data_IF_211140297151
#
_entry.id   IF_211140297151
#
_cell.length_a   1.000
_cell.length_b   1.000
_cell.length_c   1.000
_cell.angle_alpha   90.00
_cell.angle_beta   90.00
_cell.angle_gamma   90.00
#
_symmetry.space_group_name_H-M   'P 1'
#
loop_
_entity.id
_entity.type
_entity.pdbx_description
1 polymer ?
#
# COMPACT_ATOMS: atom_id res chain seq x y z
N UNK A 1 32.82 -30.53 -52.78
CA UNK A 1 33.39 -30.01 -51.39
C UNK A 1 34.64 -29.97 -51.38
N UNK A 2 35.44 -28.27 -51.65
CA UNK A 2 36.55 -28.47 -51.65
C UNK A 2 37.30 -28.33 -49.74
N UNK A 3 37.56 -29.40 -48.78
CA UNK A 3 38.44 -29.52 -47.84
C UNK A 3 40.03 -28.66 -48.17
N UNK A 4 39.91 -27.22 -48.29
CA UNK A 4 41.55 -26.89 -48.65
C UNK A 4 41.83 -26.80 -46.90
N UNK A 5 43.08 -27.48 -46.80
CA UNK A 5 44.09 -27.07 -45.50
C UNK A 5 44.79 -25.61 -46.14
N UNK A 6 45.12 -24.97 -45.28
CA UNK A 6 45.97 -23.47 -45.54
C UNK A 6 46.04 -22.83 -43.89
N UNK A 7 47.07 -22.45 -43.79
CA UNK A 7 47.47 -21.66 -42.72
C UNK A 7 46.51 -20.18 -43.18
N UNK A 8 45.24 -20.25 -41.57
CA UNK A 8 44.20 -19.22 -41.54
C UNK A 8 45.17 -18.14 -40.81
N UNK A 9 45.74 -17.22 -41.73
CA UNK A 9 46.22 -15.77 -41.47
C UNK A 9 45.23 -14.81 -42.07
N UNK A 10 45.35 -13.23 -41.18
CA UNK A 10 44.68 -11.82 -41.46
C UNK A 10 45.15 -11.57 -42.92
N UNK A 11 46.34 -12.62 -43.58
CA UNK A 11 46.66 -12.06 -45.09
C UNK A 11 45.97 -13.03 -45.90
N UNK A 12 45.53 -14.10 -45.69
CA UNK A 12 45.03 -15.18 -46.42
C UNK A 12 43.39 -14.87 -46.01
N UNK A 13 43.01 -14.28 -45.28
CA UNK A 13 41.64 -14.13 -45.41
C UNK A 13 41.45 -13.02 -46.08
N UNK A 14 42.10 -12.13 -46.07
CA UNK A 14 41.98 -10.70 -47.47
C UNK A 14 41.87 -11.19 -48.69
N UNK A 15 43.55 -12.12 -48.63
CA UNK A 15 42.70 -12.75 -50.17
C UNK A 15 41.59 -13.46 -50.74
N UNK A 16 41.37 -14.37 -49.51
CA UNK A 16 40.14 -15.14 -49.72
C UNK A 16 38.93 -14.37 -50.35
N UNK A 17 39.00 -13.17 -49.60
CA UNK A 17 37.77 -12.22 -49.39
C UNK A 17 37.96 -11.64 -51.11
N UNK A 18 38.86 -11.35 -51.64
CA UNK A 18 39.24 -11.49 -52.92
C UNK A 18 39.06 -12.39 -53.84
N UNK A 19 39.58 -13.04 -53.74
CA UNK A 19 39.03 -14.31 -54.40
C UNK A 19 37.35 -14.67 -54.43
N UNK A 20 36.81 -14.56 -53.75
CA UNK A 20 35.49 -15.03 -53.52
C UNK A 20 34.41 -14.05 -53.59
N UNK A 21 34.68 -12.70 -53.69
CA UNK A 21 33.52 -11.38 -54.20
C UNK A 21 33.21 -12.14 -55.20
N UNK A 22 32.03 -11.58 -55.19
CA UNK A 22 31.40 -11.68 -56.52
C UNK A 22 31.31 -10.77 -57.45
N UNK A 23 31.92 -10.80 -58.93
CA UNK A 23 32.02 -9.32 -59.60
C UNK A 23 31.04 -8.45 -59.88
N UNK A 24 29.90 -8.99 -60.13
CA UNK A 24 28.74 -9.25 -60.06
C UNK A 24 27.51 -8.85 -59.41
N UNK A 25 28.21 -9.12 -58.49
CA UNK A 25 26.81 -8.67 -57.11
C UNK A 25 26.54 -7.07 -56.98
N UNK A 26 25.10 -6.70 -56.96
CA UNK A 26 24.43 -5.79 -56.60
C UNK A 26 25.36 -4.72 -56.00
N UNK A 27 24.86 -3.37 -56.13
CA UNK A 27 25.37 -2.22 -55.42
C UNK A 27 24.42 -2.22 -54.21
N UNK A 28 23.29 -2.08 -54.70
CA UNK A 28 22.45 -2.57 -52.97
C UNK A 28 22.45 -3.09 -52.07
N UNK A 29 22.85 -4.27 -52.67
CA UNK A 29 23.24 -5.56 -51.92
C UNK A 29 24.70 -5.79 -50.99
N UNK A 30 25.26 -4.29 -51.78
CA UNK A 30 26.53 -4.31 -50.81
C UNK A 30 26.82 -3.44 -49.87
N UNK A 31 25.88 -2.55 -49.74
CA UNK A 31 25.72 -1.60 -47.96
C UNK A 31 24.64 -2.34 -47.14
N UNK A 32 24.11 -3.33 -47.86
CA UNK A 32 23.32 -4.20 -46.37
C UNK A 32 24.01 -5.45 -46.16
N UNK A 33 25.28 -6.17 -46.83
CA UNK A 33 25.73 -6.94 -46.72
C UNK A 33 27.58 -6.49 -46.68
N UNK A 34 28.13 -7.41 -45.66
CA UNK A 34 29.35 -7.11 -45.21
C UNK A 34 30.26 -8.10 -46.27
N UNK A 35 29.53 -9.35 -47.01
CA UNK A 35 30.23 -10.00 -48.18
C UNK A 35 29.72 -10.29 -48.76
N UNK A 36 30.12 -10.13 -50.25
CA UNK A 36 28.85 -10.89 -51.44
C UNK A 36 29.80 -12.00 -51.99
N UNK A 37 29.92 -12.89 -51.63
CA UNK A 37 30.51 -14.31 -52.26
C UNK A 37 29.81 -14.90 -53.75
N UNK A 38 31.11 -15.23 -54.45
CA UNK A 38 30.20 -16.25 -55.33
C UNK A 38 29.98 -17.60 -54.54
N UNK A 39 29.29 -17.57 -54.23
CA UNK A 39 28.61 -19.13 -53.35
C UNK A 39 27.32 -19.58 -53.86
N UNK A 40 27.00 -20.77 -54.40
CA UNK A 40 25.72 -20.64 -54.50
C UNK A 40 24.69 -20.33 -53.06
N UNK A 41 23.55 -20.23 -53.25
CA UNK A 41 22.26 -20.35 -51.84
C UNK A 41 22.83 -21.51 -51.46
N UNK A 42 22.48 -22.05 -50.17
CA UNK A 42 22.45 -23.08 -49.11
C UNK A 42 24.32 -23.94 -49.13
N UNK A 43 25.00 -23.33 -50.10
CA UNK A 43 26.51 -23.90 -50.51
C UNK A 43 27.61 -23.38 -49.42
N UNK A 44 28.64 -24.16 -48.32
CA UNK A 44 29.13 -23.09 -47.82
C UNK A 44 30.73 -23.85 -48.07
N UNK A 45 31.34 -23.33 -48.00
CA UNK A 45 33.40 -23.38 -48.47
C UNK A 45 34.23 -23.77 -46.77
N UNK A 46 35.03 -24.79 -46.94
CA UNK A 46 35.70 -24.68 -45.49
C UNK A 46 36.92 -24.55 -45.65
N UNK A 47 37.55 -23.85 -45.23
CA UNK A 47 39.04 -23.52 -45.12
C UNK A 47 39.72 -24.26 -43.77
N UNK A 48 40.19 -25.06 -43.70
CA UNK A 48 40.75 -25.78 -42.61
C UNK A 48 42.35 -25.59 -42.35
N UNK A 49 42.26 -24.66 -40.58
CA UNK A 49 43.65 -24.31 -40.00
C UNK A 49 44.52 -25.54 -39.63
N UNK A 50 46.05 -25.34 -40.88
CA UNK A 50 47.02 -26.10 -40.44
C UNK A 50 47.74 -26.08 -39.01
N UNK A 51 47.34 -25.37 -38.50
CA UNK A 51 48.37 -24.65 -37.17
C UNK A 51 47.49 -25.47 -35.86
N UNK A 52 46.08 -25.36 -36.07
CA UNK A 52 44.99 -25.78 -35.00
C UNK A 52 44.15 -26.62 -35.62
N UNK A 53 44.60 -27.89 -35.25
CA UNK A 53 43.52 -29.52 -35.68
C UNK A 53 42.28 -28.67 -35.54
N UNK A 54 41.20 -28.83 -36.03
CA UNK A 54 39.64 -28.53 -36.18
C UNK A 54 39.26 -27.18 -35.89
N UNK A 55 40.16 -26.43 -35.94
CA UNK A 55 39.68 -24.85 -36.52
C UNK A 55 39.95 -24.45 -37.81
N UNK A 56 38.70 -23.80 -38.16
CA UNK A 56 38.32 -23.41 -40.06
C UNK A 56 37.57 -22.23 -39.79
N UNK A 57 37.84 -21.86 -41.06
CA UNK A 57 37.01 -20.44 -41.45
C UNK A 57 35.85 -21.03 -42.24
N UNK A 58 34.59 -20.76 -42.27
CA UNK A 58 33.50 -20.90 -43.10
C UNK A 58 32.90 -19.60 -43.68
N UNK A 59 32.82 -19.80 -45.23
CA UNK A 59 32.63 -18.95 -46.20
C UNK A 59 31.17 -19.49 -46.71
N UNK A 60 29.64 -18.47 -46.54
CA UNK A 60 28.96 -18.71 -47.02
C UNK A 60 28.48 -17.26 -48.29
N UNK A 61 27.73 -17.22 -49.08
CA UNK A 61 27.33 -16.27 -49.99
C UNK A 61 27.42 -15.02 -49.05
N UNK A 62 26.92 -14.61 -47.57
CA UNK A 62 26.96 -13.44 -46.94
C UNK A 62 27.60 -13.53 -45.74
N UNK A 63 28.42 -14.41 -45.50
CA UNK A 63 29.18 -14.57 -43.79
C UNK A 63 30.18 -15.05 -44.27
N UNK A 64 31.36 -14.87 -43.43
CA UNK A 64 33.29 -15.41 -43.10
C UNK A 64 32.96 -15.53 -41.53
N UNK A 65 32.68 -16.89 -41.59
CA UNK A 65 32.72 -17.06 -39.53
C UNK A 65 33.87 -17.95 -40.05
N UNK A 66 34.23 -17.89 -38.28
CA UNK A 66 35.44 -19.10 -37.88
C UNK A 66 34.44 -19.92 -36.74
N UNK A 67 34.97 -21.32 -37.18
CA UNK A 67 34.64 -22.53 -36.19
C UNK A 67 35.21 -23.27 -35.74
N UNK A 68 35.08 -24.08 -34.76
CA UNK A 68 35.84 -25.23 -34.10
C UNK A 68 35.18 -26.25 -34.05
N UNK A 69 35.97 -27.47 -34.28
CA UNK A 69 34.97 -28.76 -34.44
C UNK A 69 35.98 -29.78 -34.36
N UNK A 70 35.80 -30.87 -33.05
CA UNK A 70 36.12 -32.06 -32.43
C UNK A 70 35.16 -33.06 -32.34
N UNK A 71 35.56 -34.02 -33.10
CA UNK A 71 35.01 -35.40 -31.61
C UNK A 71 35.07 -35.46 -30.43
N UNK A 72 33.98 -35.41 -29.61
CA UNK A 72 33.71 -35.52 -28.07
C UNK A 72 34.33 -36.76 -27.61
N UNK A 73 34.83 -36.91 -26.69
CA UNK A 73 34.92 -38.24 -25.93
C UNK A 73 34.13 -39.45 -25.83
N UNK A 74 32.50 -38.93 -26.06
CA UNK A 74 31.34 -40.21 -26.57
C UNK A 74 31.47 -40.42 -28.04
N UNK A 75 32.01 -40.19 -28.62
CA UNK A 75 32.25 -40.26 -29.99
C UNK A 75 31.47 -39.23 -30.69
N UNK A 76 30.63 -38.18 -30.35
CA UNK A 76 29.91 -37.45 -31.25
C UNK A 76 30.60 -36.11 -31.25
N UNK A 77 30.43 -35.60 -32.98
CA UNK A 77 31.20 -34.83 -33.42
C UNK A 77 30.29 -33.34 -32.85
N UNK A 78 31.14 -32.59 -32.20
CA UNK A 78 31.26 -30.98 -31.97
C UNK A 78 31.56 -30.06 -33.06
N UNK A 79 30.33 -29.04 -33.35
CA UNK A 79 31.11 -27.99 -33.75
C UNK A 79 30.28 -26.30 -33.37
N UNK A 80 31.53 -26.20 -32.84
CA UNK A 80 31.31 -24.73 -32.48
C UNK A 80 31.09 -23.20 -33.09
N UNK A 81 30.09 -22.42 -33.57
CA UNK A 81 30.96 -21.17 -34.24
C UNK A 81 31.46 -20.11 -33.00
N UNK A 82 32.50 -19.72 -33.73
CA UNK A 82 33.54 -18.59 -32.36
C UNK A 82 32.72 -17.70 -32.88
N UNK A 83 32.62 -17.07 -34.40
CA UNK A 83 32.13 -15.39 -34.76
C UNK A 83 32.53 -15.57 -36.01
N UNK A 84 32.20 -13.93 -36.57
CA UNK A 84 32.16 -13.53 -38.01
C UNK A 84 34.12 -12.75 -37.79
N UNK A 85 34.05 -13.08 -39.05
CA UNK A 85 35.40 -12.52 -39.66
C UNK A 85 34.93 -10.83 -39.57
N UNK A 86 35.60 -9.92 -38.88
CA UNK A 86 35.94 -8.53 -38.63
C UNK A 86 35.67 -8.35 -37.15
N UNK A 87 34.69 -9.31 -36.58
CA UNK A 87 34.35 -9.19 -34.92
C UNK A 87 36.02 -9.69 -34.22
N UNK A 88 36.17 -11.04 -34.89
CA UNK A 88 37.16 -11.80 -34.79
C UNK A 88 38.23 -11.72 -35.58
N UNK A 89 40.04 -11.42 -35.56
CA UNK A 89 41.02 -11.71 -35.88
C UNK A 89 41.11 -13.27 -35.94
N UNK A 90 41.78 -13.93 -37.13
CA UNK A 90 42.04 -15.50 -37.03
C UNK A 90 43.02 -15.73 -35.71
N UNK A 91 43.41 -14.88 -35.03
CA UNK A 91 44.54 -15.20 -34.13
C UNK A 91 43.88 -14.96 -32.75
N UNK A 92 43.02 -14.29 -32.53
CA UNK A 92 41.57 -13.88 -31.06
C UNK A 92 40.71 -15.06 -31.39
N UNK A 93 40.28 -15.38 -32.83
CA UNK A 93 39.57 -16.97 -33.08
C UNK A 93 40.13 -18.09 -32.85
N UNK A 94 40.89 -18.33 -33.23
CA UNK A 94 42.25 -19.21 -32.63
C UNK A 94 42.49 -19.57 -31.65
N UNK A 95 42.41 -18.43 -30.71
CA UNK A 95 42.65 -18.55 -29.16
C UNK A 95 41.15 -19.11 -28.74
N UNK A 96 40.01 -18.70 -28.67
CA UNK A 96 38.96 -18.81 -28.14
C UNK A 96 38.32 -20.87 -29.03
N UNK A 97 39.37 -20.49 -30.45
CA UNK A 97 38.88 -21.88 -30.75
C UNK A 97 39.59 -23.12 -29.54
N UNK A 98 41.20 -22.41 -29.01
CA UNK A 98 41.86 -23.43 -28.28
C UNK A 98 40.66 -23.61 -26.96
N UNK A 99 40.47 -23.06 -26.77
CA UNK A 99 39.47 -22.33 -25.19
C UNK A 99 38.20 -23.77 -25.45
N UNK A 100 37.46 -23.81 -26.39
CA UNK A 100 36.58 -25.11 -27.12
C UNK A 100 36.90 -25.83 -27.54
N UNK A 101 38.42 -26.28 -28.14
CA UNK A 101 38.92 -27.52 -27.60
C UNK A 101 39.19 -28.22 -26.51
N UNK A 102 39.60 -27.39 -25.86
CA UNK A 102 39.99 -27.91 -24.36
C UNK A 102 38.32 -28.22 -23.22
N UNK A 103 37.27 -27.77 -23.60
CA UNK A 103 36.08 -28.02 -22.66
C UNK A 103 35.57 -28.69 -24.22
N UNK A 104 35.74 -29.23 -24.69
CA UNK A 104 35.34 -30.16 -25.82
C UNK A 104 36.67 -31.57 -25.24
N UNK A 105 37.24 -31.38 -25.12
CA UNK A 105 38.28 -32.52 -24.50
C UNK A 105 38.01 -32.72 -23.11
N UNK A 106 37.66 -32.80 -22.40
CA UNK A 106 36.96 -32.81 -21.00
C UNK A 106 35.44 -32.91 -21.08
N UNK A 107 34.84 -33.26 -22.50
CA UNK A 107 33.67 -33.73 -22.29
C UNK A 107 32.41 -32.77 -22.31
N UNK A 108 32.40 -31.03 -22.02
CA UNK A 108 31.83 -30.08 -22.29
C UNK A 108 31.35 -29.85 -23.78
N UNK A 109 30.31 -29.77 -23.45
CA UNK A 109 30.04 -29.42 -24.99
C UNK A 109 29.69 -27.66 -24.90
N UNK A 110 30.33 -26.93 -25.48
CA UNK A 110 30.06 -25.46 -25.93
C UNK A 110 29.08 -24.98 -26.47
N UNK A 111 28.25 -25.51 -26.98
CA UNK A 111 27.29 -25.08 -27.30
C UNK A 111 26.07 -25.36 -26.16
N UNK A 112 26.07 -26.46 -25.37
CA UNK A 112 24.77 -26.72 -24.10
C UNK A 112 24.89 -25.02 -23.15
N UNK A 113 26.28 -24.79 -22.91
CA UNK A 113 26.20 -23.73 -22.42
C UNK A 113 25.64 -22.27 -23.08
N UNK A 114 25.71 -22.09 -24.33
CA UNK A 114 25.43 -21.38 -25.05
C UNK A 114 23.74 -21.37 -24.88
N UNK A 115 23.16 -22.40 -25.40
CA UNK A 115 21.83 -22.91 -25.15
C UNK A 115 21.05 -22.56 -23.48
N UNK A 116 21.70 -23.16 -22.87
CA UNK A 116 21.57 -22.66 -21.37
C UNK A 116 21.41 -21.34 -21.11
N UNK A 117 22.67 -20.08 -21.87
CA UNK A 117 22.82 -19.05 -21.23
C UNK A 117 21.42 -18.38 -22.10
N UNK A 118 21.12 -18.78 -23.45
CA UNK A 118 19.63 -18.39 -24.03
C UNK A 118 18.56 -18.54 -23.78
N UNK A 119 18.53 -20.14 -22.98
CA UNK A 119 16.87 -20.37 -22.16
C UNK A 119 16.95 -19.49 -21.15
N UNK A 120 17.94 -19.18 -20.04
CA UNK A 120 17.78 -18.26 -19.26
C UNK A 120 17.66 -17.20 -19.36
N UNK A 121 17.97 -16.19 -20.60
CA UNK A 121 17.91 -14.72 -21.15
C UNK A 121 16.40 -15.16 -21.46
N UNK A 122 15.37 -15.89 -22.58
CA UNK A 122 14.71 -16.06 -22.50
C UNK A 122 13.58 -16.26 -21.44
N UNK A 123 13.65 -17.32 -20.49
CA UNK A 123 13.23 -17.31 -19.22
C UNK A 123 13.16 -16.23 -18.69
N UNK A 124 14.07 -15.13 -18.34
CA UNK A 124 13.93 -13.94 -17.71
C UNK A 124 13.19 -12.96 -18.01
N UNK A 125 13.06 -12.69 -19.28
CA UNK A 125 12.09 -11.79 -20.53
C UNK A 125 10.57 -12.45 -20.30
N UNK A 126 10.02 -13.70 -20.65
CA UNK A 126 9.21 -14.44 -20.00
C UNK A 126 8.43 -13.94 -18.76
N UNK A 127 9.53 -14.02 -17.81
CA UNK A 127 8.82 -13.70 -16.55
C UNK A 127 8.87 -12.14 -15.86
N UNK A 128 9.39 -11.54 -16.61
CA UNK A 128 9.63 -9.89 -16.64
C UNK A 128 8.08 -9.79 -17.17
N UNK A 129 7.51 -9.94 -18.30
CA UNK A 129 6.43 -9.86 -18.94
C UNK A 129 5.16 -10.15 -18.00
N UNK A 130 5.49 -11.01 -17.23
CA UNK A 130 4.32 -11.53 -16.29
C UNK A 130 4.30 -10.51 -15.05
N UNK A 131 5.42 -9.75 -14.47
CA UNK A 131 5.30 -8.88 -13.37
C UNK A 131 4.42 -7.72 -13.80
N UNK A 132 3.16 -7.48 -13.48
CA UNK A 132 1.95 -6.63 -13.54
C UNK A 132 2.85 -4.75 -13.47
N UNK A 133 2.31 -3.91 -13.64
CA UNK A 133 2.68 -2.21 -13.37
C UNK A 133 1.78 -2.32 -12.19
N UNK A 134 2.43 -1.31 -11.18
CA UNK A 134 1.70 -1.03 -9.93
C UNK A 134 0.81 -0.54 -10.26
N UNK A 135 -0.31 0.08 -11.25
CA UNK A 135 -1.52 0.11 -11.27
C UNK A 135 -2.40 -0.95 -11.06
N UNK A 136 -1.88 -2.31 -11.84
CA UNK A 136 -2.57 -3.17 -12.06
C UNK A 136 -2.38 -4.18 -11.09
N UNK A 137 -1.47 -4.63 -10.70
CA UNK A 137 -1.09 -5.08 -9.17
C UNK A 137 -1.96 -4.40 -7.65
N UNK A 138 -1.91 -2.89 -7.88
CA UNK A 138 -2.46 -2.27 -6.99
C UNK A 138 -4.52 -3.25 -7.23
N UNK A 139 -4.98 -2.94 -7.99
CA UNK A 139 -6.19 -3.24 -8.73
C UNK A 139 -6.61 -4.88 -7.82
N UNK A 140 -5.65 -5.84 -8.51
CA UNK A 140 -5.38 -6.91 -8.16
C UNK A 140 -5.46 -7.13 -6.43
N UNK A 141 -4.60 -6.35 -5.74
CA UNK A 141 -4.46 -6.36 -4.29
C UNK A 141 -5.75 -6.09 -3.61
N UNK A 142 -6.23 -4.52 -3.84
CA UNK A 142 -7.65 -4.53 -3.64
C UNK A 142 -8.35 -5.64 -3.30
N UNK A 143 -9.07 -5.99 -4.99
CA UNK A 143 -9.93 -7.18 -5.61
C UNK A 143 -9.61 -8.08 -4.26
N UNK A 144 -8.69 -8.42 -4.17
CA UNK A 144 -8.23 -9.71 -3.15
C UNK A 144 -8.62 -10.14 -1.80
N UNK A 145 -8.19 -8.39 -1.54
CA UNK A 145 -8.51 -8.37 0.46
C UNK A 145 -10.34 -7.47 0.75
N UNK A 146 -10.99 -8.61 0.39
CA UNK A 146 -12.46 -8.21 1.40
C UNK A 146 -12.53 -7.72 1.63
N UNK A 147 -11.65 -7.97 3.56
CA UNK A 147 -11.50 -7.56 4.74
C UNK A 147 -11.41 -6.44 4.81
N UNK A 148 -11.00 -5.47 3.95
CA UNK A 148 -10.28 -4.03 3.79
C UNK A 148 -11.93 -3.23 4.08
N UNK A 149 -11.56 -2.46 5.38
CA UNK A 149 -12.79 -1.73 4.99
C UNK A 149 -12.89 -0.13 4.54
N UNK A 150 -14.15 0.08 3.67
CA UNK A 150 -14.41 0.87 2.75
C UNK A 150 -13.34 2.37 2.52
N UNK A 151 -13.43 3.20 4.38
CA UNK A 151 -12.49 4.00 4.28
C UNK A 151 -11.06 3.86 4.15
N UNK A 152 -10.53 2.75 3.99
CA UNK A 152 -8.83 2.27 4.22
C UNK A 152 -8.94 2.12 2.50
N UNK A 153 -9.46 1.35 2.02
CA UNK A 153 -9.57 1.91 0.22
C UNK A 153 -9.40 3.00 -0.44
N UNK A 154 -10.47 4.02 0.36
CA UNK A 154 -11.15 5.49 -0.07
C UNK A 154 -9.42 6.21 0.32
N UNK A 155 -8.42 5.60 1.29
CA UNK A 155 -7.40 6.65 1.42
C UNK A 155 -6.40 6.00 0.66
N UNK A 156 -6.21 4.57 0.54
CA UNK A 156 -5.44 3.76 -0.68
C UNK A 156 -5.66 4.62 -2.00
N UNK A 157 -7.08 4.71 -2.48
CA UNK A 157 -6.94 4.92 -4.21
C UNK A 157 -6.55 6.67 -4.00
N UNK A 158 -6.59 7.31 -3.02
CA UNK A 158 -6.14 8.83 -2.99
C UNK A 158 -4.52 8.77 -3.08
N UNK A 159 -3.78 7.97 -2.18
CA UNK A 159 -2.90 8.20 -1.85
C UNK A 159 -2.26 7.21 -3.35
N UNK A 160 -2.46 6.18 -3.96
CA UNK A 160 -1.91 5.60 -5.70
C UNK A 160 -2.39 7.01 -6.50
N UNK A 161 -3.37 7.75 -6.74
CA UNK A 161 -3.64 8.25 -7.90
C UNK A 161 -2.63 10.16 -7.62
N UNK A 162 -2.57 10.27 -5.96
CA UNK A 162 -2.25 11.56 -5.90
C UNK A 162 -0.56 11.61 -5.79
N UNK A 163 -0.20 10.49 -5.15
CA UNK A 163 1.26 10.54 -4.98
C UNK A 163 2.31 9.36 -5.61
N UNK A 164 1.46 8.56 -6.09
CA UNK A 164 2.09 7.31 -7.04
C UNK A 164 1.50 7.49 -8.68
N UNK A 165 1.05 8.35 -9.21
CA UNK A 165 0.26 8.42 -10.43
C UNK A 165 1.75 8.63 -11.39
N UNK A 166 2.13 8.90 -11.22
CA UNK A 166 3.84 8.99 -12.05
C UNK A 166 4.40 7.29 -12.22
N UNK A 167 4.42 6.59 -11.01
CA UNK A 167 4.62 4.89 -11.21
C UNK A 167 3.83 3.64 -11.87
N UNK A 168 2.10 4.50 -12.07
CA UNK A 168 1.09 3.59 -12.39
C UNK A 168 1.81 2.48 -13.11
N UNK A 169 2.03 3.12 -14.54
CA UNK A 169 3.54 2.37 -15.54
C UNK A 169 4.39 1.61 -15.64
N UNK A 170 4.64 1.91 -14.38
CA UNK A 170 5.94 0.74 -14.22
C UNK A 170 5.86 -0.03 -14.09
N UNK A 171 6.52 -1.17 -13.78
CA UNK A 171 6.26 -2.64 -13.54
C UNK A 171 6.34 -2.40 -11.87
N UNK A 172 6.48 -3.56 -10.88
CA UNK A 172 6.79 -3.40 -9.63
C UNK A 172 8.18 -3.43 -9.56
N UNK A 173 8.94 -4.64 -9.86
CA UNK A 173 10.69 -4.56 -9.88
C UNK A 173 11.21 -3.58 -10.86
N UNK A 174 11.04 -2.39 -11.38
CA UNK A 174 11.70 -1.56 -12.13
C UNK A 174 11.28 -0.34 -11.03
N UNK A 175 10.80 -0.57 -10.13
CA UNK A 175 10.84 0.75 -8.64
C UNK A 175 11.84 0.28 -8.25
N UNK A 176 12.93 1.38 -8.17
CA UNK A 176 14.42 1.02 -7.52
C UNK A 176 13.87 1.63 -6.24
N UNK A 177 15.58 1.49 -4.79
CA UNK A 177 15.69 1.60 -3.61
C UNK A 177 15.69 3.28 -3.93
N UNK A 178 16.63 3.90 -4.73
CA UNK A 178 16.36 5.66 -4.93
C UNK A 178 14.79 6.18 -5.35
N UNK A 179 14.27 5.73 -6.16
CA UNK A 179 13.20 6.34 -6.47
C UNK A 179 12.05 5.84 -5.04
N UNK A 180 12.17 4.94 -4.36
CA UNK A 180 11.21 5.09 -2.81
C UNK A 180 12.00 5.98 -1.84
N UNK A 181 14.04 6.50 -1.85
CA UNK A 181 13.82 7.22 -0.78
C UNK A 181 13.57 8.74 -1.49
N UNK A 182 13.30 9.05 -2.57
CA UNK A 182 13.44 10.24 -3.78
C UNK A 182 11.84 10.84 -3.04
N UNK A 183 10.83 9.56 -3.51
CA UNK A 183 9.29 9.87 -3.41
C UNK A 183 8.75 9.86 -1.92
N UNK A 184 9.29 9.24 -1.12
CA UNK A 184 9.44 9.34 0.53
C UNK A 184 9.79 10.91 0.96
N UNK A 185 10.67 11.34 0.62
CA UNK A 185 11.31 12.66 0.68
C UNK A 185 10.06 13.93 0.10
N UNK A 186 9.77 13.42 -1.25
CA UNK A 186 8.99 14.68 -1.63
C UNK A 186 7.67 14.57 -1.17
N UNK A 187 7.01 13.15 -0.99
CA UNK A 187 5.81 13.42 -0.31
C UNK A 187 5.90 14.11 1.09
N UNK A 188 7.20 13.96 1.76
CA UNK A 188 7.25 14.31 3.07
C UNK A 188 7.24 15.99 2.94
N UNK A 189 7.36 16.58 2.02
CA UNK A 189 7.36 18.25 1.80
C UNK A 189 5.85 18.56 2.19
N UNK A 190 5.00 18.05 1.60
CA UNK A 190 3.81 18.27 1.89
C UNK A 190 3.28 17.30 3.18
N UNK A 191 3.43 16.33 3.33
CA UNK A 191 2.73 15.55 4.15
C UNK A 191 3.48 14.23 4.98
N UNK A 192 4.39 14.53 5.96
CA UNK A 192 5.31 13.34 6.38
C UNK A 192 4.47 12.06 6.59
N UNK A 193 2.69 11.91 7.27
CA UNK A 193 1.94 11.16 7.56
C UNK A 193 1.71 10.28 5.94
N UNK A 194 1.32 11.38 5.23
CA UNK A 194 1.06 10.37 3.81
C UNK A 194 2.15 9.60 3.01
N UNK A 195 3.62 9.84 3.07
CA UNK A 195 5.12 9.86 2.74
C UNK A 195 5.21 8.16 3.57
N UNK A 196 4.93 7.91 4.64
CA UNK A 196 5.05 6.93 5.68
C UNK A 196 3.82 5.62 5.16
N UNK A 197 2.71 6.20 4.87
CA UNK A 197 1.62 5.50 4.64
C UNK A 197 1.63 4.87 3.06
N UNK A 198 1.45 5.82 1.96
CA UNK A 198 2.05 5.65 0.49
C UNK A 198 2.82 4.79 0.40
N UNK A 199 4.16 4.95 0.99
CA UNK A 199 4.92 3.61 0.61
C UNK A 199 5.10 2.05 1.42
N UNK A 200 4.59 2.13 2.50
CA UNK A 200 3.76 1.18 3.24
C UNK A 200 3.17 0.38 2.15
N UNK A 201 1.65 1.05 1.73
CA UNK A 201 0.85 0.68 0.83
C UNK A 201 1.31 -0.13 -0.52
N UNK A 202 2.23 0.34 -1.61
CA UNK A 202 3.54 -0.15 -2.10
C UNK A 202 3.86 -1.28 -1.65
N UNK A 203 4.27 -0.89 -0.54
CA UNK A 203 5.32 -2.58 0.08
C UNK A 203 4.07 -3.74 -0.03
N UNK A 204 3.12 -3.55 0.45
CA UNK A 204 1.96 -4.25 0.61
C UNK A 204 1.24 -4.98 -0.81
N UNK A 205 1.35 -3.47 -1.47
CA UNK A 205 1.05 -4.19 -3.00
C UNK A 205 2.59 -5.22 -3.56
N UNK A 206 3.75 -4.92 -3.54
CA UNK A 206 4.55 -5.29 -3.75
C UNK A 206 4.99 -6.70 -3.03
N UNK A 207 5.14 -6.97 -1.97
CA UNK A 207 4.70 -8.28 -1.37
C UNK A 207 3.72 -8.99 -1.30
N UNK A 208 2.55 -8.56 -1.61
CA UNK A 208 1.63 -9.38 -2.10
C UNK A 208 1.82 -10.41 -3.77
N UNK A 209 2.51 -9.50 -4.34
CA UNK A 209 2.70 -9.93 -5.74
C UNK A 209 3.95 -11.04 -5.50
N UNK A 210 5.13 -10.61 -4.95
CA UNK A 210 5.89 -11.69 -4.56
C UNK A 210 5.61 -12.94 -4.10
N UNK A 211 4.55 -12.74 -3.27
CA UNK A 211 4.47 -14.22 -2.87
C UNK A 211 3.61 -15.01 -3.81
N UNK A 212 2.61 -14.48 -4.64
CA UNK A 212 2.22 -15.08 -5.32
C UNK A 212 2.63 -15.78 -6.66
N UNK A 213 2.88 -15.03 -7.56
CA UNK A 213 4.01 -14.97 -8.78
C UNK A 213 5.34 -15.71 -8.69
N UNK A 214 4.26 -16.75 -8.63
CA UNK A 214 5.44 -18.16 -8.89
C UNK A 214 6.02 -19.09 -10.37
N UNK A 215 6.77 -19.35 -10.65
CA UNK A 215 7.10 -20.29 -11.80
C UNK A 215 8.23 -21.04 -11.53
N UNK A 216 7.87 -22.65 -12.01
CA UNK A 216 8.43 -23.76 -11.79
C UNK A 216 8.96 -23.85 -10.39
N UNK A 217 7.81 -23.58 -9.26
CA UNK A 217 8.35 -23.57 -7.63
C UNK A 217 9.23 -22.33 -7.19
N UNK A 218 9.48 -21.26 -8.37
CA UNK A 218 10.63 -20.15 -7.65
C UNK A 218 9.78 -19.11 -8.04
N UNK A 219 9.59 -18.11 -7.21
CA UNK A 219 9.53 -16.56 -7.49
C UNK A 219 9.91 -16.16 -8.07
N UNK A 220 8.71 -15.14 -9.14
CA UNK A 220 9.37 -14.87 -10.33
C UNK A 220 10.25 -12.95 -9.84
N UNK A 221 8.96 -12.49 -8.66
CA UNK A 221 9.92 -11.44 -8.16
C UNK A 221 11.14 -12.17 -6.36
N UNK A 222 12.40 -12.40 -6.67
CA UNK A 222 12.67 -12.61 -5.95
C UNK A 222 13.09 -11.35 -4.76
N UNK A 223 13.15 -10.37 -5.26
CA UNK A 223 13.93 -9.33 -4.53
C UNK A 223 12.67 -8.87 -3.31
N UNK A 224 13.18 -8.57 -1.99
CA UNK A 224 12.07 -8.02 -1.32
C UNK A 224 12.01 -6.61 -1.58
N UNK A 225 10.64 -5.98 -1.63
CA UNK A 225 10.42 -4.49 -1.56
C UNK A 225 11.00 -3.43 -1.49
N UNK A 226 11.62 -2.51 -2.62
CA UNK A 226 12.54 -1.82 -2.39
C UNK A 226 12.18 -0.41 -0.97
N UNK A 227 10.99 -0.81 -0.87
CA UNK A 227 10.76 -0.01 0.47
C UNK A 227 11.47 -0.29 1.80
N UNK A 228 11.81 -1.64 1.81
CA UNK A 228 13.03 -2.02 3.10
C UNK A 228 14.05 -0.86 3.27
N UNK A 229 14.36 -0.20 2.52
CA UNK A 229 15.52 0.68 2.74
C UNK A 229 14.83 1.81 3.54
N UNK A 230 14.03 1.90 3.28
CA UNK A 230 13.28 3.35 4.31
C UNK A 230 13.68 2.76 5.49
N UNK A 231 13.17 1.15 5.57
CA UNK A 231 13.26 0.72 7.23
C UNK A 231 14.98 0.52 7.60
N UNK A 232 15.66 -0.31 6.94
CA UNK A 232 17.16 -0.41 7.08
C UNK A 232 17.73 1.03 7.91
N UNK A 233 17.57 2.36 6.86
CA UNK A 233 17.79 3.72 7.03
C UNK A 233 17.32 4.22 8.53
N UNK A 234 16.18 3.92 8.66
CA UNK A 234 15.51 4.76 9.78
C UNK A 234 15.02 6.28 9.27
N UNK A 235 14.17 6.16 8.04
CA UNK A 235 14.21 6.77 6.73
C UNK A 235 12.46 7.50 7.00
N UNK A 236 11.97 6.40 7.72
CA UNK A 236 10.63 6.56 7.73
C UNK A 236 10.20 8.26 8.73
N UNK A 237 9.94 8.82 8.44
CA UNK A 237 9.33 10.16 9.15
C UNK A 237 8.64 9.71 10.52
N UNK A 238 9.16 10.31 11.52
CA UNK A 238 9.15 9.99 12.98
C UNK A 238 7.95 10.96 13.72
N UNK A 239 6.75 10.46 13.18
CA UNK A 239 5.40 11.32 14.34
C UNK A 239 5.58 11.29 15.48
N UNK A 240 5.31 12.68 16.40
CA UNK A 240 4.84 12.91 17.02
C UNK A 240 3.44 12.77 17.55
N UNK A 241 3.18 11.55 18.56
CA UNK A 241 1.91 11.56 18.87
C UNK A 241 0.64 12.92 19.41
N UNK A 242 -0.20 13.37 18.95
CA UNK A 242 -0.96 14.44 19.25
C UNK A 242 -1.10 13.98 20.83
N UNK A 243 -1.18 15.50 21.55
CA UNK A 243 -1.27 15.03 23.21
C UNK A 243 -2.08 16.06 23.77
N UNK A 244 -3.20 16.75 22.82
CA UNK A 244 -3.91 17.78 23.21
C UNK A 244 -5.05 17.06 23.92
N UNK A 245 -5.67 17.69 24.59
CA UNK A 245 -6.76 17.17 25.46
C UNK A 245 -7.05 18.59 26.64
N UNK A 246 -8.98 18.52 26.42
CA UNK A 246 -8.73 20.09 27.46
C UNK A 246 -8.78 19.58 29.28
N UNK A 247 -7.93 20.36 29.04
CA UNK A 247 -7.34 20.57 30.79
C UNK A 247 -8.70 20.67 31.64
N UNK A 248 -7.97 20.17 33.20
CA UNK A 248 -9.29 20.71 34.47
C UNK A 248 -9.67 22.15 34.31
N UNK A 249 -8.67 23.37 34.00
CA UNK A 249 -8.53 24.56 34.02
C UNK A 249 -9.51 25.36 32.98
N UNK A 250 -9.62 24.56 31.78
CA UNK A 250 -10.44 24.57 30.61
C UNK A 250 -11.78 23.94 30.54
N UNK A 251 -11.85 23.17 31.22
CA UNK A 251 -12.95 22.09 31.20
C UNK A 251 -14.44 22.58 31.49
N UNK A 252 -14.80 23.66 32.64
CA UNK A 252 -15.84 24.22 33.08
C UNK A 252 -16.05 25.20 32.27
N UNK A 253 -15.43 26.02 31.55
CA UNK A 253 -15.67 27.18 30.57
C UNK A 253 -16.12 26.33 29.27
N UNK A 254 -15.69 24.92 28.58
CA UNK A 254 -15.36 24.54 27.75
C UNK A 254 -17.13 23.85 28.07
N UNK A 255 -17.29 23.24 28.72
CA UNK A 255 -18.66 22.36 28.64
C UNK A 255 -19.78 23.81 29.01
N UNK A 256 -19.15 25.02 29.43
CA UNK A 256 -20.67 26.23 29.55
C UNK A 256 -20.34 26.58 28.12
N UNK A 257 -19.38 26.90 27.72
CA UNK A 257 -19.55 26.91 26.03
C UNK A 257 -20.65 26.30 25.18
N UNK A 258 -20.23 24.79 25.22
CA UNK A 258 -21.15 23.97 25.06
C UNK A 258 -22.66 24.18 25.14
N UNK A 259 -23.20 24.45 25.88
CA UNK A 259 -24.21 24.45 27.13
C UNK A 259 -25.15 25.53 26.55
N UNK A 260 -24.25 26.67 26.45
CA UNK A 260 -24.94 28.19 25.86
C UNK A 260 -25.10 28.54 24.67
N UNK A 261 -23.92 27.61 23.77
CA UNK A 261 -24.36 27.64 22.32
C UNK A 261 -25.50 28.17 21.81
N UNK A 262 -25.70 28.81 21.11
CA UNK A 262 -26.94 29.05 20.37
C UNK A 262 -26.48 28.85 18.78
N UNK A 263 -27.05 27.98 18.23
CA UNK A 263 -26.82 27.53 16.37
C UNK A 263 -27.51 28.67 15.51
N UNK A 264 -27.03 29.32 14.61
CA UNK A 264 -27.95 30.13 14.19
C UNK A 264 -27.99 29.08 12.96
N UNK A 265 -29.50 29.44 12.04
CA UNK A 265 -29.69 28.51 10.89
C UNK A 265 -29.98 27.08 11.31
N UNK A 266 -30.20 26.83 12.16
CA UNK A 266 -31.15 25.54 12.80
C UNK A 266 -32.38 25.58 12.65
N UNK A 267 -33.26 26.55 11.49
CA UNK A 267 -34.22 26.62 10.88
C UNK A 267 -34.97 25.06 10.58
N UNK A 268 -33.77 24.42 9.89
CA UNK A 268 -34.42 23.47 9.33
C UNK A 268 -34.08 21.74 11.00
N UNK A 269 -32.96 22.42 11.94
CA UNK A 269 -32.84 21.22 12.61
C UNK A 269 -33.91 21.73 14.07
N UNK A 270 -34.92 22.39 13.85
CA UNK A 270 -35.97 22.55 14.96
C UNK A 270 -36.42 21.45 15.63
N UNK A 271 -36.56 20.46 14.59
CA UNK A 271 -36.60 19.58 15.43
C UNK A 271 -35.90 18.25 16.56
N UNK A 272 -35.16 19.15 16.39
CA UNK A 272 -33.90 18.90 17.85
C UNK A 272 -33.76 20.18 18.25
N UNK A 273 -33.84 20.78 18.91
CA UNK A 273 -33.21 22.33 19.12
C UNK A 273 -31.50 22.03 19.92
N UNK A 274 -31.48 21.14 20.42
CA UNK A 274 -30.21 21.09 20.85
C UNK A 274 -29.07 19.64 20.92
N UNK A 275 -29.10 19.53 19.33
CA UNK A 275 -28.61 18.33 18.32
C UNK A 275 -26.92 18.19 18.95
N UNK A 276 -26.35 19.92 18.33
CA UNK A 276 -24.88 19.86 18.07
C UNK A 276 -24.36 19.82 19.61
N UNK A 277 -25.14 20.30 21.00
CA UNK A 277 -24.59 20.34 21.98
C UNK A 277 -25.06 19.08 22.51
N UNK A 278 -26.28 18.14 22.02
CA UNK A 278 -25.77 17.08 22.77
C UNK A 278 -24.96 16.10 21.68
N UNK A 279 -24.87 16.36 20.40
CA UNK A 279 -23.87 15.28 20.13
C UNK A 279 -22.51 15.88 20.45
N UNK A 280 -21.99 17.12 20.77
CA UNK A 280 -20.22 17.31 22.00
C UNK A 280 -21.32 16.53 23.11
N UNK A 281 -21.74 16.55 24.15
CA UNK A 281 -21.67 16.12 24.98
C UNK A 281 -21.87 14.56 25.24
N UNK A 282 -22.06 14.11 24.21
CA UNK A 282 -22.21 12.67 23.61
C UNK A 282 -20.56 12.15 23.71
N UNK A 283 -19.60 12.93 23.06
CA UNK A 283 -18.70 12.43 23.33
C UNK A 283 -17.65 12.97 24.31
N UNK A 284 -17.74 13.94 24.76
CA UNK A 284 -17.27 13.69 26.30
C UNK A 284 -17.67 13.01 27.52
N UNK A 285 -18.94 12.48 27.91
CA UNK A 285 -19.32 11.83 28.48
C UNK A 285 -19.24 10.35 28.15
N UNK A 286 -18.77 9.82 27.09
CA UNK A 286 -18.66 8.23 26.77
C UNK A 286 -17.17 8.47 26.06
N UNK A 287 -16.43 8.94 25.73
CA UNK A 287 -15.25 8.88 25.05
C UNK A 287 -15.27 8.39 24.02
N UNK A 288 -16.17 7.81 23.39
CA UNK A 288 -16.40 7.13 22.10
C UNK A 288 -15.88 7.63 21.47
N UNK A 289 -15.29 6.72 19.48
CA UNK A 289 -14.99 7.84 18.70
C UNK A 289 -15.91 8.36 17.96
N UNK A 290 -15.78 8.85 16.83
CA UNK A 290 -16.17 10.05 16.11
C UNK A 290 -17.35 9.12 15.15
N UNK A 291 -16.73 8.43 14.45
CA UNK A 291 -17.78 7.47 13.55
C UNK A 291 -18.71 6.36 14.46
N UNK A 292 -18.44 5.87 15.88
CA UNK A 292 -19.29 5.28 16.38
C UNK A 292 -20.26 6.43 17.24
N UNK A 293 -20.35 7.46 17.06
CA UNK A 293 -21.53 8.44 17.85
C UNK A 293 -22.47 8.97 16.52
N UNK A 294 -21.51 9.31 15.05
CA UNK A 294 -22.22 9.57 13.94
C UNK A 294 -22.96 8.62 13.48
N UNK A 295 -22.96 7.39 13.77
CA UNK A 295 -23.30 6.34 13.17
C UNK A 295 -24.19 5.55 14.08
N UNK A 296 -24.89 6.20 14.80
CA UNK A 296 -25.44 5.37 16.19
C UNK A 296 -26.74 5.79 16.06
N UNK A 297 -27.17 4.63 15.90
CA UNK A 297 -28.60 3.77 16.06
C UNK A 297 -29.69 3.83 16.71
N UNK A 298 -30.75 4.08 16.71
CA UNK A 298 -31.52 3.96 18.08
C UNK A 298 -31.82 2.43 18.69
N UNK A 299 -31.85 1.63 17.72
CA UNK A 299 -31.86 0.39 17.70
C UNK A 299 -30.84 -0.30 18.32
N UNK A 300 -30.19 0.34 18.60
CA UNK A 300 -28.46 0.08 19.73
C UNK A 300 -28.65 0.90 20.93
N UNK A 301 -29.47 1.10 21.43
CA UNK A 301 -29.71 2.20 22.21
C UNK A 301 -30.59 1.41 23.46
N UNK A 302 -30.38 1.29 24.92
CA UNK A 302 -31.73 0.58 25.55
C UNK A 302 -31.85 1.15 26.83
N UNK A 303 -33.01 2.32 26.62
CA UNK A 303 -33.50 3.54 27.00
C UNK A 303 -33.89 2.98 29.03
N UNK A 304 -34.41 1.76 28.50
CA UNK A 304 -34.63 1.21 30.07
C UNK A 304 -33.56 0.76 30.30
N UNK A 305 -32.80 -0.10 29.96
CA UNK A 305 -31.42 -0.48 30.91
C UNK A 305 -30.67 1.02 30.94
N UNK A 306 -30.70 1.74 30.39
CA UNK A 306 -29.54 2.90 30.10
C UNK A 306 -28.61 2.43 29.56
N UNK A 307 -28.32 1.71 28.51
CA UNK A 307 -26.97 1.13 27.85
C UNK A 307 -27.45 1.08 26.62
N UNK A 308 -26.23 1.43 25.62
CA UNK A 308 -26.10 1.15 24.32
C UNK A 308 -24.99 0.51 23.76
N UNK A 309 -25.31 -0.10 22.72
CA UNK A 309 -24.43 -1.12 22.30
C UNK A 309 -23.62 -0.13 20.70
N UNK A 310 -22.35 -0.52 20.72
CA UNK A 310 -21.48 -0.52 19.48
C UNK A 310 -21.32 -1.69 19.28
N UNK A 311 -21.87 -2.01 17.71
CA UNK A 311 -21.81 -2.97 17.11
C UNK A 311 -20.12 -3.32 15.98
N UNK A 312 -19.48 -3.93 15.96
CA UNK A 312 -18.26 -4.10 15.41
C UNK A 312 -17.38 -3.29 15.19
N UNK A 313 -16.90 -2.16 16.19
CA UNK A 313 -16.03 -1.44 16.05
C UNK A 313 -14.78 -1.77 15.55
N UNK A 314 -14.14 -0.31 15.26
CA UNK A 314 -12.33 -0.15 14.53
C UNK A 314 -11.79 -1.70 15.31
N UNK A 315 -11.29 -2.13 16.38
CA UNK A 315 -10.93 -3.29 17.15
C UNK A 315 -11.49 -4.80 17.12
N UNK A 316 -12.64 -4.71 16.47
CA UNK A 316 -13.50 -6.21 16.47
C UNK A 316 -14.39 -6.42 17.11
N UNK A 317 -14.41 -6.08 19.25
CA UNK A 317 -15.02 -6.25 19.97
C UNK A 317 -16.35 -5.44 19.88
N UNK A 318 -17.49 -6.15 20.40
CA UNK A 318 -18.40 -5.47 20.32
C UNK A 318 -17.95 -5.02 21.61
N UNK A 319 -19.19 -3.34 21.76
CA UNK A 319 -19.31 -2.80 23.54
C UNK A 319 -20.32 -2.15 23.94
N UNK A 320 -20.34 -3.27 25.06
CA UNK A 320 -22.03 -2.71 26.02
C UNK A 320 -21.19 -1.40 26.70
N UNK A 321 -21.92 -0.35 26.22
CA UNK A 321 -21.92 1.02 27.27
C UNK A 321 -22.96 1.03 27.77
N UNK A 322 -22.49 1.20 29.71
CA UNK A 322 -23.78 1.92 30.36
C UNK A 322 -23.97 3.30 29.86
N UNK A 323 -25.10 4.53 30.35
CA UNK A 323 -25.11 5.38 30.13
C UNK A 323 -24.97 6.23 31.85
N UNK A 324 -24.01 7.31 31.80
CA UNK A 324 -24.27 8.35 33.09
C UNK A 324 -25.86 8.82 33.16
N UNK A 325 -26.43 9.18 34.30
CA UNK A 325 -28.11 9.75 34.26
C UNK A 325 -27.79 11.12 33.91
N UNK A 326 -27.19 11.61 33.13
CA UNK A 326 -27.80 12.93 33.02
C UNK A 326 -28.04 12.93 30.93
N UNK A 327 -26.44 11.74 30.21
CA UNK A 327 -26.27 11.38 29.31
C UNK A 327 -27.63 10.35 28.63
N UNK A 328 -28.12 9.80 29.74
CA UNK A 328 -29.49 8.61 29.81
C UNK A 328 -30.75 9.96 29.38
N UNK A 329 -31.05 10.93 30.78
CA UNK A 329 -31.61 11.85 30.37
C UNK A 329 -31.85 12.71 28.99
N UNK A 330 -30.75 13.04 28.37
CA UNK A 330 -30.25 13.58 27.30
C UNK A 330 -31.25 12.80 25.97
N UNK A 331 -30.35 11.52 25.71
CA UNK A 331 -31.51 10.19 24.97
C UNK A 331 -33.01 10.07 25.17
N UNK A 332 -33.45 9.76 26.46
CA UNK A 332 -34.75 10.29 26.82
C UNK A 332 -35.27 11.19 25.82
N UNK A 333 -34.96 12.33 26.39
CA UNK A 333 -35.55 13.26 25.83
C UNK A 333 -35.50 13.36 24.04
N UNK A 334 -34.07 13.12 23.76
CA UNK A 334 -34.08 12.96 22.18
C UNK A 334 -35.25 11.97 21.20
N UNK A 335 -35.39 10.94 21.95
CA UNK A 335 -35.89 9.97 21.47
C UNK A 335 -37.51 10.10 21.17
N UNK A 336 -38.25 11.03 22.42
CA UNK A 336 -39.73 11.80 22.72
C UNK A 336 -39.67 12.50 21.27
N UNK A 337 -38.79 12.66 20.54
CA UNK A 337 -38.82 13.92 19.38
C UNK A 337 -37.74 13.10 18.71
N UNK A 338 -37.75 12.41 18.04
CA UNK A 338 -36.97 11.34 17.10
C UNK A 338 -37.81 11.30 15.80
N UNK A 339 -39.03 11.58 15.60
CA UNK A 339 -40.50 11.10 14.78
C UNK A 339 -39.91 10.09 13.77
N UNK A 340 -39.12 8.60 14.65
CA UNK A 340 -39.22 7.73 13.82
C UNK A 340 -37.88 8.14 12.95
N UNK A 341 -37.12 8.49 12.70
CA UNK A 341 -35.83 8.72 12.45
C UNK A 341 -34.90 7.74 13.10
N UNK A 342 -33.97 6.80 12.25
CA UNK A 342 -32.91 5.56 12.64
C UNK A 342 -31.61 5.98 13.60
N UNK A 343 -31.26 7.45 13.30
CA UNK A 343 -29.97 7.90 13.81
C UNK A 343 -30.81 8.74 15.28
N UNK A 344 -29.77 8.65 16.56
CA UNK A 344 -29.63 9.40 17.54
C UNK A 344 -29.45 10.54 16.93
N UNK A 345 -28.50 10.89 15.88
CA UNK A 345 -27.44 11.84 15.33
C UNK A 345 -28.51 11.88 14.13
N UNK A 346 -29.06 12.49 13.71
CA UNK A 346 -29.79 12.44 11.72
C UNK A 346 -28.66 13.87 11.38
N UNK A 347 -28.66 13.48 9.77
CA UNK A 347 -28.54 14.96 9.27
C UNK A 347 -29.89 15.64 8.97
N UNK A 348 -29.82 16.80 8.31
CA UNK A 348 -30.69 17.55 8.17
C UNK A 348 -31.57 16.89 7.01
N UNK A 349 -31.47 16.25 6.43
CA UNK A 349 -32.28 15.57 5.64
C UNK A 349 -33.44 14.03 6.71
N UNK A 350 -32.60 13.94 7.66
CA UNK A 350 -33.13 12.80 8.82
C UNK A 350 -33.22 11.44 7.75
N UNK A 351 -32.70 10.85 6.48
CA UNK A 351 -32.29 9.85 6.19
C UNK A 351 -31.11 9.47 6.25
N UNK A 352 -29.96 10.14 6.32
CA UNK A 352 -28.40 9.76 7.01
C UNK A 352 -27.96 9.88 8.75
N UNK A 353 -27.07 9.60 8.77
CA UNK A 353 -26.50 10.15 10.18
C UNK A 353 -25.35 11.37 9.77
N UNK A 354 -25.54 12.56 11.15
CA UNK A 354 -24.69 13.80 10.78
C UNK A 354 -23.05 12.84 10.29
N UNK A 355 -22.41 13.73 9.47
CA UNK A 355 -21.11 13.66 9.29
C UNK A 355 -20.95 15.72 9.18
N UNK A 356 -19.16 15.61 9.07
CA UNK A 356 -18.42 16.62 9.43
C UNK A 356 -18.93 17.76 9.90
N UNK A 357 -19.11 17.54 11.17
CA UNK A 357 -19.34 18.70 11.67
C UNK A 357 -18.32 19.83 12.49
N UNK A 358 -17.49 19.66 11.64
CA UNK A 358 -16.01 20.42 11.84
C UNK A 358 -16.29 22.17 12.44
N UNK A 359 -17.63 22.66 11.35
CA UNK A 359 -18.14 23.55 12.14
C UNK A 359 -18.58 23.52 13.80
N UNK A 360 -19.21 22.66 13.93
CA UNK A 360 -19.54 22.90 15.57
C UNK A 360 -18.54 23.18 16.24
N UNK A 361 -17.34 22.05 16.03
CA UNK A 361 -16.07 22.27 16.98
C UNK A 361 -15.56 23.45 16.57
N UNK A 362 -15.08 24.22 15.60
CA UNK A 362 -14.70 25.07 15.01
C UNK A 362 -15.39 26.32 16.35
N UNK A 363 -16.72 25.93 16.04
CA UNK A 363 -17.65 27.68 17.27
C UNK A 363 -17.57 27.54 18.02
N UNK A 364 -17.24 26.25 18.60
CA UNK A 364 -16.75 26.17 20.43
C UNK A 364 -15.52 26.27 20.28
N UNK A 365 -14.20 25.81 19.57
CA UNK A 365 -13.23 26.84 19.77
C UNK A 365 -12.70 27.68 19.64
N UNK A 366 -13.45 28.49 18.91
CA UNK A 366 -13.48 30.06 18.79
C UNK A 366 -14.62 30.84 19.45
N UNK A 367 -15.51 30.12 20.52
CA UNK A 367 -15.54 31.03 21.64
C UNK A 367 -14.90 30.54 23.05
N UNK A 368 -14.28 29.78 23.03
CA UNK A 368 -13.15 29.67 24.16
C UNK A 368 -12.10 29.63 24.07
N UNK A 369 -11.45 29.84 22.92
CA UNK A 369 -10.20 30.24 22.56
C UNK A 369 -9.40 28.38 22.79
N UNK A 370 -9.89 27.73 22.76
CA UNK A 370 -9.64 26.45 23.31
C UNK A 370 -9.41 24.90 22.06
N UNK A 371 -8.43 25.33 20.77
CA UNK A 371 -8.36 24.63 19.72
C UNK A 371 -8.69 22.93 20.22
N UNK A 372 -9.65 22.02 19.51
CA UNK A 372 -9.56 20.66 19.94
C UNK A 372 -10.08 19.41 18.36
N UNK A 373 -9.94 18.61 18.62
CA UNK A 373 -10.50 17.25 17.92
C UNK A 373 -11.41 16.55 18.73
N UNK A 374 -12.10 15.93 17.86
CA UNK A 374 -13.10 14.84 18.20
C UNK A 374 -12.27 13.67 18.80
N UNK A 375 -11.45 13.42 18.07
CA UNK A 375 -10.10 12.44 19.12
C UNK A 375 -9.68 12.84 20.42
N UNK A 376 -9.71 14.56 20.62
CA UNK A 376 -9.18 15.12 21.81
C UNK A 376 -9.80 15.06 23.09
N UNK A 377 -11.28 15.15 22.50
CA UNK A 377 -12.18 14.64 23.27
C UNK A 377 -12.44 13.36 24.36
N UNK A 378 -11.98 12.04 23.14
CA UNK A 378 -11.93 10.85 24.09
C UNK A 378 -10.40 10.60 24.84
N UNK A 379 -9.65 11.48 24.05
CA UNK A 379 -8.32 11.70 25.75
C UNK A 379 -8.58 12.35 26.47
N UNK A 380 -9.78 13.71 26.43
CA UNK A 380 -10.26 14.32 27.62
C UNK A 380 -10.89 13.47 28.54
N UNK A 381 -11.62 12.77 28.12
CA UNK A 381 -12.50 11.52 29.28
C UNK A 381 -11.68 10.84 29.78
N UNK A 382 -10.77 9.85 29.44
CA UNK A 382 -9.76 8.99 29.74
C UNK A 382 -9.09 10.02 30.57
N UNK A 383 -8.16 11.20 30.67
CA UNK A 383 -7.53 11.72 31.50
C UNK A 383 -8.46 12.53 32.55
N UNK A 384 -10.08 12.78 32.01
CA UNK A 384 -10.33 12.94 33.76
C UNK A 384 -11.06 11.85 34.16
N UNK A 385 -11.50 10.68 33.41
CA UNK A 385 -11.73 9.42 34.44
C UNK A 385 -10.28 8.60 35.14
N UNK A 386 -9.38 9.14 34.67
CA UNK A 386 -8.17 8.54 35.97
C UNK A 386 -8.41 9.65 36.83
N UNK A 387 -8.50 11.14 36.84
CA UNK A 387 -8.27 12.15 37.83
C UNK A 387 -9.76 11.88 38.94
N UNK A 388 -10.43 11.05 38.13
CA UNK A 388 -11.99 11.10 38.84
C UNK A 388 -11.59 9.82 40.08
N UNK A 389 -10.31 8.89 39.74
CA UNK A 389 -9.77 8.10 40.74
C UNK A 389 -10.95 6.76 39.80
N UNK A 390 -11.69 6.97 38.89
CA UNK A 390 -11.54 5.74 37.68
C UNK A 390 -10.42 4.41 37.62
N UNK A 391 -10.59 3.57 37.74
CA UNK A 391 -9.70 2.55 37.83
C UNK A 391 -9.23 2.28 36.41
N UNK A 392 -7.99 1.84 35.86
CA UNK A 392 -7.48 1.63 34.88
C UNK A 392 -8.14 0.93 33.62
N UNK A 393 -8.49 -0.17 34.08
CA UNK A 393 -9.19 -1.14 33.70
C UNK A 393 -10.83 -0.55 33.34
N UNK A 394 -11.11 -0.51 34.31
CA UNK A 394 -12.60 0.10 33.92
C UNK A 394 -12.47 1.05 32.88
N UNK A 395 -11.53 2.36 32.84
CA UNK A 395 -11.49 3.06 31.91
C UNK A 395 -11.21 2.30 30.97
N UNK A 396 -10.58 1.79 30.15
CA UNK A 396 -10.36 0.88 28.88
C UNK A 396 -11.39 -0.13 28.57
N UNK A 397 -12.28 -0.42 29.70
CA UNK A 397 -13.51 -1.19 29.20
C UNK A 397 -14.85 -0.14 28.63
N UNK A 398 -14.71 1.01 29.04
CA UNK A 398 -15.72 2.01 28.72
C UNK A 398 -14.98 2.90 27.22
N UNK A 399 -13.67 3.05 27.22
CA UNK A 399 -13.69 2.96 25.73
C UNK A 399 -13.40 2.13 24.61
N UNK A 400 -13.58 0.91 25.13
CA UNK A 400 -13.08 -0.13 23.85
C UNK A 400 -11.56 0.16 23.74
N UNK A 401 -11.05 -0.34 24.46
CA UNK A 401 -9.10 -0.40 24.10
C UNK A 401 -8.92 -1.72 24.56
N UNK A 402 -8.56 -2.20 23.58
CA UNK A 402 -8.18 -3.86 23.33
C UNK A 402 -6.48 -3.45 24.51
N UNK A 403 -6.44 -4.83 25.36
CA UNK A 403 -5.17 -4.79 26.09
C UNK A 403 -4.53 -5.66 25.11
N UNK A 404 -3.34 -5.40 24.62
CA UNK A 404 -2.26 -5.97 24.11
C UNK A 404 -1.97 -7.14 25.05
N UNK A 405 -2.35 -8.49 24.31
CA UNK A 405 -2.41 -9.59 25.19
C UNK A 405 -1.19 -10.16 25.64
N UNK A 406 -0.04 -9.97 25.35
CA UNK A 406 1.45 -10.19 25.98
C UNK A 406 1.59 -9.58 26.88
N UNK A 407 1.10 -8.43 27.52
CA UNK A 407 2.07 -7.71 28.85
C UNK A 407 1.06 -7.79 29.95
N UNK A 408 -0.16 -7.70 30.12
CA UNK A 408 -1.20 -7.20 31.07
C UNK A 408 -1.93 -8.60 31.68
N UNK A 409 -1.15 -9.54 32.48
CA UNK A 409 -1.76 -11.05 32.81
C UNK A 409 -2.83 -10.72 34.11
N UNK A 410 -2.59 -9.02 34.56
CA UNK A 410 -3.95 -8.63 35.70
C UNK A 410 -5.19 -8.48 34.61
N UNK A 411 -5.19 -8.05 33.40
CA UNK A 411 -6.63 -7.68 32.66
C UNK A 411 -7.03 -8.69 32.79
N UNK A 412 -7.07 -10.12 32.76
CA UNK A 412 -7.06 -11.37 32.44
C UNK A 412 -8.06 -11.82 33.97
N UNK A 413 -7.57 -11.43 34.73
CA UNK A 413 -8.67 -11.78 36.21
C UNK A 413 -9.48 -10.67 36.58
N UNK A 414 -9.15 -9.06 35.97
CA UNK A 414 -10.19 -8.55 36.30
C UNK A 414 -11.73 -8.19 35.76
N UNK A 415 -12.57 -8.98 36.36
CA UNK A 415 -13.80 -8.90 35.96
C UNK A 415 -14.86 -7.75 36.58
N UNK A 416 -15.09 -6.74 35.56
CA UNK A 416 -15.79 -5.70 35.53
C UNK A 416 -17.10 -5.83 35.64
N UNK A 417 -18.06 -5.57 36.09
CA UNK A 417 -19.71 -5.67 36.26
C UNK A 417 -19.78 -4.47 35.82
N UNK A 418 -21.05 -4.53 35.09
CA UNK A 418 -21.66 -3.71 34.39
C UNK A 418 -22.76 -2.46 35.29
N UNK A 419 -22.34 -2.79 36.54
CA UNK A 419 -23.13 -2.13 38.13
C UNK A 419 -21.43 -0.86 37.71
N UNK A 420 -20.19 -1.56 37.96
CA UNK A 420 -18.85 -0.80 37.88
C UNK A 420 -19.11 0.20 36.46
N UNK A 421 -19.10 -0.27 35.82
CA UNK A 421 -19.39 0.68 34.82
C UNK A 421 -20.12 2.13 34.97
N UNK A 422 -21.33 1.52 35.34
CA UNK A 422 -22.28 2.61 35.42
C UNK A 422 -21.86 3.24 36.47
N UNK A 423 -21.17 3.23 37.93
CA UNK A 423 -20.55 4.17 38.71
C UNK A 423 -20.03 5.26 38.17
N UNK A 424 -18.84 4.40 37.30
CA UNK A 424 -17.69 4.82 36.75
C UNK A 424 -18.29 6.38 36.05
N UNK A 425 -18.93 5.75 34.88
CA UNK A 425 -19.92 7.09 34.06
C UNK A 425 -21.13 7.60 35.05
N UNK A 426 -21.27 7.30 36.10
CA UNK A 426 -22.07 8.59 36.84
C UNK A 426 -21.22 9.36 37.75
N UNK A 427 -20.03 9.07 38.37
CA UNK A 427 -18.87 9.39 38.74
C UNK A 427 -18.27 10.66 38.05
N UNK A 428 -18.00 10.16 36.93
CA UNK A 428 -17.35 10.63 35.66
C UNK A 428 -18.15 12.31 35.46
N UNK A 429 -19.53 11.68 34.83
CA UNK A 429 -20.65 12.64 34.81
C UNK A 429 -20.45 13.92 35.65
N UNK A 430 -20.78 13.54 36.93
CA UNK A 430 -20.67 14.49 38.48
C UNK A 430 -19.72 15.32 38.60
N UNK A 431 -17.88 14.44 38.18
CA UNK A 431 -17.24 15.48 37.98
C UNK A 431 -16.88 16.20 36.98
N UNK A 432 -17.01 15.96 35.93
CA UNK A 432 -17.14 16.69 34.51
C UNK A 432 -18.56 18.84 34.64
N UNK A 433 -19.41 17.55 34.99
CA UNK A 433 -20.86 18.81 35.17
C UNK A 433 -21.07 19.35 35.76
N UNK A 434 -21.14 20.64 36.49
CA UNK A 434 -21.05 21.50 37.69
C UNK A 434 -23.23 21.28 37.43
N UNK A 435 -23.47 21.60 38.67
CA UNK A 435 -24.60 21.54 39.17
C UNK A 435 -25.51 22.44 38.35
N UNK A 436 -24.99 23.75 37.94
CA UNK A 436 -25.53 24.43 37.47
C UNK A 436 -25.80 24.07 35.78
N UNK A 437 -24.49 23.35 35.49
CA UNK A 437 -24.43 22.88 33.84
C UNK A 437 -25.67 21.70 33.84
N UNK A 438 -25.80 21.10 34.99
CA UNK A 438 -26.89 19.76 35.21
C UNK A 438 -28.12 20.32 35.06
N UNK A 439 -28.49 21.34 35.92
CA UNK A 439 -29.88 22.32 35.73
C UNK A 439 -30.05 22.44 34.61
N UNK A 440 -29.30 23.58 34.01
CA UNK A 440 -29.45 23.63 32.52
C UNK A 440 -29.67 22.73 31.82
N UNK A 441 -29.07 21.03 31.75
CA UNK A 441 -29.33 20.27 30.78
C UNK A 441 -31.00 19.49 31.03
N UNK A 442 -30.73 18.95 32.39
CA UNK A 442 -32.34 18.83 32.63
C UNK A 442 -33.53 19.39 32.58
N UNK A 443 -33.99 20.96 32.23
CA UNK A 443 -34.62 21.72 32.23
C UNK A 443 -34.60 22.02 30.77
N UNK A 444 -33.99 21.41 29.80
CA UNK A 444 -34.03 21.89 28.65
C UNK A 444 -35.30 21.25 28.00
N UNK A 445 -36.32 22.18 27.22
CA UNK A 445 -37.31 22.15 26.23
C UNK A 445 -37.71 21.95 24.95
N UNK A 446 -37.36 20.88 24.64
CA UNK A 446 -37.30 20.13 22.98
C UNK A 446 -38.44 20.56 22.73
N UNK A 447 -38.50 21.32 21.54
CA UNK A 447 -39.89 22.04 20.95
C UNK A 447 -39.49 21.32 19.27
N UNK A 448 -40.71 20.72 19.44
CA UNK A 448 -41.14 20.24 17.96
C UNK A 448 -41.94 21.13 16.95
N UNK A 449 -41.01 21.67 16.27
CA UNK A 449 -42.19 22.44 15.02
C UNK A 449 -42.80 21.44 14.41
N UNK A 450 -44.31 21.51 13.99
CA UNK A 450 -44.64 20.94 13.68
C UNK A 450 -44.24 20.94 11.95
N UNK A 451 -44.60 19.89 10.81
CA UNK A 451 -43.62 20.17 9.48
C UNK A 451 -44.66 21.49 8.94
N UNK A 452 -44.44 22.09 8.35
CA UNK A 452 -44.98 23.08 7.43
C UNK A 452 -45.74 22.34 6.78
N UNK A 453 -46.81 22.21 6.42
CA UNK A 453 -47.74 21.48 5.22
C UNK A 453 -47.37 22.09 4.27
N UNK A 454 -46.90 21.67 3.60
CA UNK A 454 -46.79 22.02 2.05
C UNK A 454 -47.94 22.08 0.93
N UNK A 455 -48.73 23.15 1.43
CA UNK A 455 -49.75 23.23 0.56
C UNK A 455 -49.00 22.85 -1.23
N UNK A 456 -49.66 21.72 -1.14
CA UNK A 456 -49.89 21.18 -2.52
C UNK A 456 -50.28 22.69 -3.53
#
# INVERSE_FOLDING_TARGET
MSNKKTHITLSFVKGLIKQLSDPYADEALKDFKQYCFDIPSGKQLFFRDLKLIGFAIRATRHSLVYTVEKKMPNGVPCRVTIGDHGIFTPETARQKATEYLLEMSQGINPNDKKEQLRQKASQGRLNYQQIPTLIDAYKHYIEARTELKPNTVAVYDRDMSLYLKDWHHLKLTDVTMQMVIDKHAEISKTNKSHANITLKLFSAVYNYHRKRLIFNDQPIIKEFSPVTILYRNDLFNKLKPRKNYINSEQQTDWIKAIVDSKWRGQIYANEYGYLNQDFLLTFVLTGLRRSEIEQLVWANVDLKFGTLKIINPKNGNDLLLPLGNILLHIFNQRKKYSNGCKYVFPASNNQTHVKDRRHVRNKISETTGIPFTFHDLRRTFTSIANRCGIGMYTVKALINHSYQEDSDITADYTQIDARDLRDAMNKFENHILSEEVKSRILTRKYVVKKPNRIHI
#
